data_IF_337629412373
#
_entry.id   IF_337629412373
#
_cell.length_a   1.000
_cell.length_b   1.000
_cell.length_c   1.000
_cell.angle_alpha   90.00
_cell.angle_beta   90.00
_cell.angle_gamma   90.00
#
_symmetry.space_group_name_H-M   'P 1'
#
loop_
_entity.id
_entity.type
_entity.pdbx_description
1 polymer ?
#
# COMPACT_ATOMS: atom_id res chain seq x y z
N UNK A 1 19.53 14.91 19.21
CA UNK A 1 18.45 14.90 19.61
C UNK A 1 17.57 13.71 18.34
N UNK A 2 16.05 13.47 19.02
CA UNK A 2 15.35 12.48 18.85
C UNK A 2 14.87 13.14 17.29
N UNK A 3 15.16 12.11 15.79
CA UNK A 3 14.21 12.49 15.15
C UNK A 3 12.88 12.19 14.65
N UNK A 4 12.14 13.40 14.64
CA UNK A 4 10.94 13.83 13.72
C UNK A 4 9.93 12.56 12.83
N UNK A 5 9.44 11.94 12.62
CA UNK A 5 9.10 10.71 12.03
C UNK A 5 8.18 11.52 10.73
N UNK A 6 7.71 11.07 9.48
CA UNK A 6 6.44 11.90 9.13
C UNK A 6 5.68 11.65 9.28
N UNK A 7 4.36 11.91 9.30
CA UNK A 7 3.01 11.82 9.90
C UNK A 7 2.75 11.24 8.87
N UNK A 8 1.47 10.16 9.29
CA UNK A 8 0.80 9.30 8.03
C UNK A 8 -0.70 10.45 7.54
N UNK A 9 -0.60 10.81 6.38
CA UNK A 9 -1.86 11.58 5.38
C UNK A 9 -2.81 11.03 6.11
N UNK A 10 -4.18 11.66 6.32
CA UNK A 10 -5.51 11.63 7.26
C UNK A 10 -6.30 10.08 5.89
N UNK A 11 -6.15 10.58 4.53
CA UNK A 11 -6.52 10.70 3.61
C UNK A 11 -5.68 9.01 2.79
N UNK A 12 -4.83 8.84 3.42
CA UNK A 12 -4.46 7.75 2.62
C UNK A 12 -5.16 6.42 2.55
N UNK A 13 -6.04 6.37 3.12
CA UNK A 13 -6.82 4.96 3.15
C UNK A 13 -8.01 5.28 1.76
N UNK A 14 -8.31 6.88 2.32
CA UNK A 14 -9.62 6.91 1.37
C UNK A 14 -8.72 6.90 -0.32
N UNK A 15 -7.84 7.43 -0.34
CA UNK A 15 -6.91 7.10 -1.62
C UNK A 15 -6.93 5.84 -2.16
N UNK A 16 -6.05 4.86 -1.05
CA UNK A 16 -5.75 3.41 -1.59
C UNK A 16 -7.26 3.07 -1.65
N UNK A 17 -8.53 3.48 -1.36
CA UNK A 17 -9.70 2.49 -1.49
C UNK A 17 -10.34 3.27 -3.15
N UNK A 18 -10.26 4.31 -2.93
CA UNK A 18 -10.66 5.15 -4.35
C UNK A 18 -10.11 4.52 -5.98
N UNK A 19 -8.38 3.99 -5.68
CA UNK A 19 -7.41 3.62 -6.33
C UNK A 19 -7.94 2.00 -6.57
N UNK A 20 -8.54 1.19 -5.46
CA UNK A 20 -8.62 -0.17 -5.74
C UNK A 20 -9.85 -0.32 -6.65
N UNK A 21 -11.03 0.55 -6.64
CA UNK A 21 -12.42 0.93 -7.85
C UNK A 21 -11.78 1.22 -8.38
N UNK A 22 -10.53 1.30 -9.08
CA UNK A 22 -10.35 1.88 -10.26
C UNK A 22 -9.29 0.57 -11.26
N UNK A 23 -9.10 -0.21 -9.97
CA UNK A 23 -7.93 -1.16 -10.92
C UNK A 23 -8.67 -1.93 -11.55
N UNK A 24 -8.40 -1.96 -13.03
CA UNK A 24 -8.58 -2.47 -14.27
C UNK A 24 -7.45 -3.78 -14.63
N UNK A 25 -5.98 -3.35 -14.61
CA UNK A 25 -5.09 -4.07 -15.07
C UNK A 25 -4.56 -4.87 -13.62
N UNK A 26 -3.87 -5.73 -14.32
CA UNK A 26 -3.19 -6.70 -13.11
C UNK A 26 -2.29 -6.30 -12.76
N UNK A 27 -1.50 -4.81 -13.82
CA UNK A 27 -0.15 -4.41 -13.12
C UNK A 27 -1.23 -3.26 -12.10
N UNK A 28 -1.83 -2.54 -12.43
CA UNK A 28 -2.86 -1.95 -11.72
C UNK A 28 -2.56 -2.08 -9.91
N UNK A 29 -3.76 -3.30 -9.91
CA UNK A 29 -3.55 -4.67 -8.66
C UNK A 29 -2.08 -4.77 -7.78
N UNK A 30 -0.96 -5.40 -8.64
CA UNK A 30 -0.24 -5.32 -7.82
C UNK A 30 0.82 -4.08 -7.84
N UNK A 31 0.56 -2.76 -8.46
CA UNK A 31 1.31 -1.76 -8.02
C UNK A 31 0.47 -1.24 -6.69
N UNK A 32 -0.85 -1.25 -6.15
CA UNK A 32 -1.95 -0.29 -5.40
C UNK A 32 -1.69 -1.30 -4.41
N UNK A 33 -1.41 -2.78 -4.79
CA UNK A 33 -1.34 -3.89 -3.56
C UNK A 33 0.08 -3.34 -2.82
N UNK A 34 0.98 -3.21 -3.71
CA UNK A 34 2.66 -3.52 -3.21
C UNK A 34 2.67 -1.43 -2.30
N UNK A 35 2.10 -0.30 -2.61
CA UNK A 35 1.87 0.27 -2.26
C UNK A 35 1.44 0.42 -0.94
N UNK A 36 -0.12 -0.80 -0.72
CA UNK A 36 -0.87 -0.50 0.57
C UNK A 36 0.30 -0.83 1.62
N UNK A 37 0.77 -2.22 1.04
CA UNK A 37 1.86 -2.75 2.17
C UNK A 37 2.88 -2.01 2.05
N UNK A 38 3.68 -1.64 1.43
CA UNK A 38 4.49 -0.68 1.93
C UNK A 38 4.14 0.21 3.44
N UNK A 39 2.69 0.58 3.22
CA UNK A 39 2.29 1.47 4.32
C UNK A 39 1.94 0.67 5.87
N UNK A 40 1.43 -0.16 5.42
CA UNK A 40 0.88 -0.66 6.27
C UNK A 40 2.78 -1.37 6.92
N UNK A 41 3.76 -1.50 6.36
CA UNK A 41 4.93 -1.65 7.36
C UNK A 41 5.92 -0.77 8.01
N UNK A 42 5.00 0.66 7.28
CA UNK A 42 5.38 1.95 7.90
C UNK A 42 4.77 2.17 9.57
N UNK A 43 3.40 1.84 9.11
CA UNK A 43 2.67 1.96 10.39
C UNK A 43 3.25 0.67 11.71
N UNK A 44 3.68 -0.30 11.18
CA UNK A 44 3.75 -1.03 11.98
C UNK A 44 4.92 -1.06 12.68
N UNK A 45 6.09 -0.37 11.54
CA UNK A 45 7.12 -0.07 12.19
C UNK A 45 6.81 1.33 13.52
N UNK A 46 6.04 2.42 13.09
CA UNK A 46 5.83 3.14 14.21
C UNK A 46 5.22 2.22 15.43
N UNK A 47 4.23 1.55 15.16
CA UNK A 47 4.13 1.20 16.53
C UNK A 47 4.77 0.26 17.06
N UNK A 48 6.06 -0.31 16.89
CA UNK A 48 7.09 -0.97 17.50
C UNK A 48 7.90 0.16 18.23
N UNK A 49 7.98 0.99 17.60
CA UNK A 49 8.91 1.98 18.20
C UNK A 49 8.22 2.35 19.31
N UNK A 50 6.52 2.90 19.25
CA UNK A 50 6.08 3.66 20.81
C UNK A 50 6.39 1.91 21.59
N UNK A 51 6.13 0.92 21.25
CA UNK A 51 6.13 -0.60 21.99
C UNK A 51 7.73 -0.67 22.77
N UNK A 52 8.65 -0.32 21.94
CA UNK A 52 10.16 -0.20 22.56
C UNK A 52 10.16 0.94 23.12
N UNK A 53 9.81 1.98 23.34
CA UNK A 53 9.88 3.17 23.87
C UNK A 53 10.89 3.44 23.46
N UNK A 54 11.33 3.38 22.09
CA UNK A 54 12.38 4.60 21.55
C UNK A 54 12.59 6.02 21.76
N UNK A 55 13.19 6.70 22.42
CA UNK A 55 13.90 8.05 22.45
C UNK A 55 14.78 8.64 21.60
N UNK A 56 14.64 7.99 20.44
CA UNK A 56 15.61 8.22 19.18
C UNK A 56 14.81 8.37 18.36
N UNK A 57 13.03 8.01 18.19
CA UNK A 57 12.45 8.96 17.12
C UNK A 57 11.43 9.40 17.76
N UNK A 58 10.64 10.13 17.20
CA UNK A 58 9.32 10.61 17.73
C UNK A 58 8.36 10.78 16.89
N UNK A 59 6.97 9.73 16.84
CA UNK A 59 6.47 9.48 16.02
C UNK A 59 5.33 10.29 16.73
N UNK A 60 4.49 10.67 15.80
CA UNK A 60 3.36 12.11 15.70
C UNK A 60 2.06 11.71 16.08
N UNK A 61 1.67 10.50 15.67
CA UNK A 61 0.26 9.80 16.00
C UNK A 61 0.23 9.02 17.12
N UNK A 62 -0.86 9.08 17.75
CA UNK A 62 -1.96 8.14 19.07
C UNK A 62 -1.14 6.74 18.48
N UNK A 63 -1.27 5.64 19.20
CA UNK A 63 -0.76 4.26 19.66
C UNK A 63 -2.58 3.83 18.81
N UNK A 64 -3.46 4.19 19.66
CA UNK A 64 -4.89 3.94 19.19
C UNK A 64 -4.91 4.14 17.17
N UNK A 65 -4.85 5.52 17.43
CA UNK A 65 -5.02 5.37 15.37
C UNK A 65 -3.95 5.09 14.94
N UNK A 66 -2.67 4.41 15.04
CA UNK A 66 -2.02 3.90 14.55
C UNK A 66 -2.70 2.32 14.03
N UNK A 67 -3.16 1.87 15.12
CA UNK A 67 -4.12 0.59 15.10
C UNK A 67 -5.15 0.49 14.37
N UNK A 68 -5.97 1.75 14.49
CA UNK A 68 -7.19 2.05 13.59
C UNK A 68 -6.75 2.14 11.87
N UNK A 69 -5.48 3.29 11.90
CA UNK A 69 -4.61 2.98 10.38
C UNK A 69 -4.49 1.84 9.54
N UNK A 70 -3.72 1.09 10.49
CA UNK A 70 -3.46 -0.70 10.12
C UNK A 70 -4.13 -1.25 9.99
N UNK A 71 -5.76 -1.50 10.77
CA UNK A 71 -6.54 -2.59 10.60
C UNK A 71 -7.38 -2.38 9.15
N UNK A 72 -7.41 -0.52 8.93
CA UNK A 72 -8.02 -0.26 7.64
C UNK A 72 -7.06 -1.01 6.37
N UNK A 73 -5.79 -0.51 6.61
CA UNK A 73 -4.94 -0.70 5.71
C UNK A 73 -5.04 -2.33 5.53
N UNK A 74 -4.92 -3.17 6.38
CA UNK A 74 -5.54 -4.69 6.14
C UNK A 74 -6.63 -4.82 5.56
N UNK A 75 -7.69 -4.20 5.64
CA UNK A 75 -8.83 -4.71 5.34
C UNK A 75 -8.87 -4.50 3.04
N UNK A 76 -8.39 -2.95 3.18
CA UNK A 76 -8.18 -2.42 1.66
C UNK A 76 -7.36 -3.43 0.99
N UNK A 77 -6.30 -4.35 1.41
CA UNK A 77 -5.45 -5.21 1.24
C UNK A 77 -6.12 -6.30 0.60
N UNK A 78 -7.12 -6.71 2.00
CA UNK A 78 -7.97 -8.37 1.47
C UNK A 78 -8.75 -7.49 -0.03
N UNK A 79 -9.21 -6.15 0.14
CA UNK A 79 -10.11 -5.87 -0.70
C UNK A 79 -9.67 -5.87 -2.24
N UNK A 80 -8.48 -4.92 -2.69
CA UNK A 80 -7.73 -5.17 -3.32
C UNK A 80 -7.38 -6.85 -3.77
N UNK A 81 -6.84 -7.67 -3.16
CA UNK A 81 -6.92 -9.07 -3.46
C UNK A 81 -8.03 -9.82 -4.00
N UNK A 82 -9.17 -9.27 -3.25
CA UNK A 82 -10.65 -9.85 -4.22
C UNK A 82 -11.00 -9.07 -5.45
N UNK A 83 -11.11 -8.05 -5.57
CA UNK A 83 -10.65 -6.86 -7.17
C UNK A 83 -10.63 -7.81 -8.43
N UNK A 84 -11.81 -8.83 -8.96
CA UNK A 84 -11.07 -9.18 -10.63
C UNK A 84 -10.60 -8.64 -11.04
N UNK A 85 -9.74 -8.64 -12.01
CA UNK A 85 -8.93 -8.32 -12.85
C UNK A 85 -9.91 -8.08 -14.23
N UNK A 86 -10.03 -7.33 -14.78
CA UNK A 86 -11.37 -7.54 -16.20
C UNK A 86 -11.14 -7.95 -17.30
N UNK A 87 -10.01 -8.51 -17.36
CA UNK A 87 -9.39 -9.48 -18.83
C UNK A 87 -9.08 -10.35 -18.24
N UNK A 88 -9.94 -11.45 -18.96
CA UNK A 88 -9.53 -13.15 -18.91
C UNK A 88 -7.83 -13.28 -19.74
N UNK A 89 -7.12 -12.68 -19.86
CA UNK A 89 -6.23 -12.59 -21.28
C UNK A 89 -5.12 -11.83 -20.79
N UNK A 90 -4.89 -10.83 -20.19
CA UNK A 90 -3.96 -10.40 -18.86
C UNK A 90 -3.09 -10.72 -18.38
N UNK A 91 -2.79 -12.51 -18.46
CA UNK A 91 -1.72 -12.79 -17.54
C UNK A 91 -0.66 -12.04 -17.71
N UNK A 92 0.24 -11.06 -16.57
CA UNK A 92 1.25 -10.88 -16.51
C UNK A 92 2.30 -11.77 -16.36
N UNK A 93 2.49 -12.00 -17.70
CA UNK A 93 3.74 -12.90 -18.66
C UNK A 93 4.34 -11.59 -19.12
N UNK A 94 4.99 -10.73 -18.81
CA UNK A 94 5.91 -9.39 -19.34
C UNK A 94 5.55 -9.45 -20.53
N UNK A 95 4.37 -8.64 -21.26
CA UNK A 95 3.94 -8.88 -22.59
C UNK A 95 4.44 -7.92 -23.04
N UNK A 96 5.44 -7.75 -23.48
CA UNK A 96 6.49 -6.12 -24.00
C UNK A 96 5.97 -6.21 -25.38
N UNK A 97 5.03 -5.56 -25.93
CA UNK A 97 4.36 -5.34 -26.96
C UNK A 97 5.57 -4.81 -27.92
N UNK A 98 6.29 -5.82 -28.58
CA UNK A 98 7.01 -5.44 -29.44
C UNK A 98 6.65 -4.31 -30.75
N UNK A 99 7.19 -3.22 -31.41
CA UNK A 99 6.42 -2.55 -32.40
C UNK A 99 7.25 -3.68 -33.17
N UNK A 100 6.15 -3.70 -34.59
CA UNK A 100 5.95 -4.41 -35.92
C UNK A 100 7.24 -4.51 -36.28
N UNK A 101 8.17 -5.53 -36.27
CA UNK A 101 9.29 -5.65 -36.67
C UNK A 101 10.61 -5.69 -35.89
N UNK A 102 10.42 -5.08 -34.38
CA UNK A 102 11.15 -5.67 -33.39
C UNK A 102 10.72 -7.25 -32.88
N UNK A 103 10.30 -7.98 -33.70
CA UNK A 103 9.70 -9.60 -32.75
C UNK A 103 11.64 -10.10 -33.53
N UNK A 104 12.11 -10.24 -32.55
CA UNK A 104 13.51 -11.37 -33.15
C UNK A 104 13.48 -11.88 -33.71
#
# INVERSE_FOLDING_TARGET
>A
MAKKLKRIPVDLVSYIQIETEAIETSNDKMMISSYCLSKLEMVNWYLELLEVGSKKYVVPQSKEYLKSVRDQLVECHKEIMRTKTKKPGDRPIIDIKYPKGYEG
#
